data_IF_148468727486
#
_entry.id   IF_148468727486
#
_cell.length_a   1.000
_cell.length_b   1.000
_cell.length_c   1.000
_cell.angle_alpha   90.00
_cell.angle_beta   90.00
_cell.angle_gamma   90.00
#
_symmetry.space_group_name_H-M   'P 1'
#
loop_
_entity.id
_entity.type
_entity.pdbx_description
1 polymer ?
#
# COMPACT_ATOMS: atom_id res chain seq x y z
N UNK A 1 2.93 -17.61 -7.00
CA UNK A 1 3.09 -16.26 -6.12
C UNK A 1 1.54 -16.14 -5.69
N UNK A 2 1.41 -15.08 -4.56
CA UNK A 2 -0.14 -15.50 -3.56
C UNK A 2 -0.19 -13.95 -3.03
N UNK A 3 -1.41 -12.82 -3.46
CA UNK A 3 -0.89 -11.15 -2.95
C UNK A 3 -2.12 -11.49 -2.42
N UNK A 4 -1.85 -11.23 -0.86
CA UNK A 4 -2.66 -10.98 0.21
C UNK A 4 -3.37 -10.04 1.08
N UNK A 5 -4.06 -9.58 0.69
CA UNK A 5 -5.01 -8.29 1.52
C UNK A 5 -5.97 -7.62 0.47
N UNK A 6 -6.81 -7.43 0.83
CA UNK A 6 -8.28 -6.38 -0.09
C UNK A 6 -7.61 -5.36 -1.08
N UNK A 7 -8.50 -5.16 -2.16
CA UNK A 7 -8.34 -4.05 -2.62
C UNK A 7 -8.40 -2.46 -2.88
N UNK A 8 -9.17 -2.40 -1.12
CA UNK A 8 -9.65 -1.52 -0.53
C UNK A 8 -8.15 -0.15 -0.11
N UNK A 9 -7.38 -1.05 0.21
CA UNK A 9 -5.83 -0.73 0.55
C UNK A 9 -5.37 -0.48 -0.85
N UNK A 10 -4.73 1.18 -0.73
CA UNK A 10 -3.88 1.35 -1.92
C UNK A 10 -2.40 0.53 -2.49
N UNK A 11 -1.85 -0.14 -0.69
CA UNK A 11 -0.91 -0.29 -1.17
C UNK A 11 -0.82 -1.66 -1.95
N UNK A 12 -2.03 -2.96 -0.96
CA UNK A 12 -2.29 -4.44 -2.05
C UNK A 12 -2.56 -3.82 -3.58
N UNK A 13 -3.65 -2.22 -3.53
CA UNK A 13 -3.81 -1.98 -5.58
C UNK A 13 -2.63 -1.83 -6.10
N UNK A 14 -1.64 -0.94 -5.24
CA UNK A 14 -0.58 -0.64 -6.24
C UNK A 14 0.38 -2.11 -6.77
N UNK A 15 0.40 -3.17 -5.87
CA UNK A 15 1.31 -4.29 -5.83
C UNK A 15 0.38 -4.87 -7.04
N UNK A 16 -0.89 -4.90 -6.69
CA UNK A 16 -1.72 -5.83 -7.77
C UNK A 16 -1.54 -5.03 -9.29
N UNK A 17 -1.66 -4.16 -9.14
CA UNK A 17 -1.66 -3.39 -10.76
C UNK A 17 -0.18 -3.54 -11.35
N UNK A 18 0.68 -3.26 -10.61
CA UNK A 18 2.14 -3.70 -11.20
C UNK A 18 2.44 -5.30 -11.73
N UNK A 19 1.69 -6.40 -10.88
CA UNK A 19 1.99 -7.85 -10.85
C UNK A 19 1.27 -7.66 -12.38
N UNK A 20 -0.38 -7.05 -12.64
CA UNK A 20 -0.87 -7.02 -14.06
C UNK A 20 -0.11 -6.78 -15.34
N UNK A 21 0.56 -5.45 -14.50
CA UNK A 21 1.27 -4.56 -16.32
C UNK A 21 2.38 -5.19 -16.36
N UNK A 22 3.36 -5.83 -15.41
CA UNK A 22 4.47 -6.58 -15.68
C UNK A 22 4.27 -8.11 -16.16
N UNK A 23 2.82 -8.69 -16.58
CA UNK A 23 2.18 -9.93 -16.65
C UNK A 23 2.99 -11.04 -16.10
N UNK A 24 3.15 -11.01 -14.58
CA UNK A 24 3.44 -11.81 -13.83
C UNK A 24 2.19 -12.39 -12.96
N UNK A 25 1.84 -13.67 -13.38
CA UNK A 25 0.57 -14.25 -12.23
C UNK A 25 0.85 -14.67 -11.11
N UNK A 26 -0.53 -13.89 -10.56
CA UNK A 26 -0.42 -14.52 -9.38
C UNK A 26 -1.74 -14.69 -8.56
N UNK A 27 -2.31 -15.34 -7.31
CA UNK A 27 -3.35 -15.83 -6.99
C UNK A 27 -3.82 -14.14 -6.12
N UNK A 28 -4.58 -13.63 -6.14
CA UNK A 28 -5.35 -12.30 -4.83
C UNK A 28 -6.12 -13.51 -3.65
N UNK A 29 -5.95 -13.26 -2.61
CA UNK A 29 -6.54 -13.75 -1.60
C UNK A 29 -6.83 -12.46 -0.98
N UNK A 30 -8.33 -11.96 -0.86
CA UNK A 30 -9.06 -11.05 -0.55
C UNK A 30 -9.07 -10.94 0.87
N UNK A 31 -8.44 -11.24 2.07
CA UNK A 31 -7.78 -10.79 3.56
C UNK A 31 -7.81 -9.60 3.85
N UNK A 32 -9.00 -9.61 5.28
CA UNK A 32 -9.32 -8.14 5.81
C UNK A 32 -7.97 -8.27 7.16
N UNK A 33 -7.32 -7.54 7.09
CA UNK A 33 -6.16 -7.22 8.37
C UNK A 33 -7.40 -7.01 9.72
N UNK A 34 -8.24 -6.89 9.56
CA UNK A 34 -9.81 -6.68 10.77
C UNK A 34 -10.34 -7.99 11.10
N UNK A 35 -11.15 -8.13 9.45
CA UNK A 35 -11.76 -9.36 10.07
C UNK A 35 -11.71 -10.40 10.17
N UNK A 36 -10.58 -10.89 9.13
CA UNK A 36 -9.77 -12.14 9.04
C UNK A 36 -8.36 -12.37 9.46
N UNK A 37 -8.22 -11.61 10.82
CA UNK A 37 -7.22 -11.07 11.60
C UNK A 37 -6.63 -12.56 11.37
N UNK A 38 -7.66 -14.02 12.38
CA UNK A 38 -6.95 -15.14 12.30
C UNK A 38 -6.43 -15.67 11.32
N UNK A 39 -6.94 -15.96 10.05
CA UNK A 39 -6.64 -16.35 8.59
C UNK A 39 -5.40 -15.54 7.88
N UNK A 40 -5.47 -14.48 8.89
CA UNK A 40 -4.27 -13.67 7.83
C UNK A 40 -3.23 -14.07 9.00
N UNK A 41 -2.77 -13.99 10.28
CA UNK A 41 -1.88 -14.58 11.07
C UNK A 41 -1.19 -15.73 10.88
N UNK A 42 -1.79 -16.36 10.28
CA UNK A 42 -0.81 -17.96 10.03
C UNK A 42 -0.65 -17.64 8.78
N UNK A 43 -0.79 -16.70 7.81
CA UNK A 43 0.29 -16.27 6.76
C UNK A 43 1.31 -15.52 7.13
N UNK A 44 1.04 -14.68 7.69
CA UNK A 44 1.89 -13.62 7.80
C UNK A 44 1.35 -12.93 9.83
N UNK A 45 2.33 -13.39 10.75
CA UNK A 45 1.88 -12.97 11.51
C UNK A 45 1.66 -11.66 11.90
N UNK A 46 2.80 -10.74 11.46
CA UNK A 46 2.27 -9.54 11.37
C UNK A 46 0.87 -8.74 11.11
N UNK A 47 0.05 -9.73 10.27
CA UNK A 47 -1.15 -9.26 9.90
C UNK A 47 -0.70 -7.54 9.21
N UNK A 48 -0.09 -7.35 7.98
CA UNK A 48 -0.04 -6.42 7.30
C UNK A 48 -0.23 -6.73 6.35
N UNK A 49 -0.99 -5.86 5.28
CA UNK A 49 -1.34 -5.68 3.93
C UNK A 49 -0.81 -4.67 3.16
N UNK A 50 -0.04 -4.81 1.74
CA UNK A 50 -0.03 -6.17 1.19
C UNK A 50 0.97 -7.10 1.82
N UNK A 51 0.81 -8.47 2.07
CA UNK A 51 1.61 -9.14 2.00
C UNK A 51 1.83 -10.15 0.77
N UNK A 52 2.62 -10.43 0.19
CA UNK A 52 3.30 -11.40 -0.67
C UNK A 52 4.25 -12.64 -0.31
N UNK A 53 3.25 -14.22 -1.04
CA UNK A 53 4.23 -15.06 -0.58
C UNK A 53 4.52 -15.49 -1.98
N UNK A 54 5.75 -15.81 -2.66
CA UNK A 54 6.68 -16.37 -3.68
C UNK A 54 6.61 -17.62 -3.51
N UNK A 55 6.50 -18.11 -4.58
CA UNK A 55 6.37 -19.86 -5.20
C UNK A 55 7.27 -20.55 -4.38
N UNK A 56 8.38 -20.13 -3.73
CA UNK A 56 9.14 -20.71 -2.84
C UNK A 56 8.84 -20.65 -1.59
N UNK A 57 7.91 -19.80 -1.07
CA UNK A 57 7.32 -19.95 -0.18
C UNK A 57 7.66 -18.60 1.37
N UNK A 58 8.96 -17.59 0.52
CA UNK A 58 9.15 -16.58 1.39
C UNK A 58 7.70 -15.61 1.22
N UNK A 59 7.47 -14.85 2.78
CA UNK A 59 6.66 -13.81 2.83
C UNK A 59 6.83 -12.50 3.30
N UNK A 60 6.82 -11.33 2.12
CA UNK A 60 7.77 -10.30 1.92
C UNK A 60 6.34 -9.40 2.67
N UNK A 61 7.19 -8.17 2.95
CA UNK A 61 6.09 -6.89 3.16
C UNK A 61 7.26 -5.69 3.37
N UNK A 62 7.13 -4.99 3.10
CA UNK A 62 6.31 -3.98 2.40
C UNK A 62 5.49 -3.68 1.20
N UNK A 63 4.92 -2.59 0.72
CA UNK A 63 4.77 -2.76 -1.10
C UNK A 63 5.73 -2.35 -1.56
N UNK A 64 6.64 -1.51 -1.19
CA UNK A 64 7.85 -0.92 -2.33
C UNK A 64 8.74 -2.25 -1.80
N UNK A 65 8.91 -2.98 -1.20
CA UNK A 65 10.11 -4.08 -1.31
C UNK A 65 9.49 -5.27 -1.74
N UNK A 66 8.03 -5.23 -2.07
CA UNK A 66 7.37 -6.20 -2.45
C UNK A 66 7.10 -5.94 -4.06
N UNK A 67 7.51 -4.62 -4.63
CA UNK A 67 7.39 -4.02 -6.10
C UNK A 67 9.11 -4.23 -6.54
N UNK A 68 9.88 -3.88 -5.42
CA UNK A 68 11.50 -3.80 -5.86
C UNK A 68 11.22 -5.84 -6.40
N UNK A 69 11.15 -6.40 -5.41
CA UNK A 69 11.13 -8.03 -6.05
C UNK A 69 10.89 -8.47 -7.19
N UNK A 70 9.46 -8.10 -7.25
CA UNK A 70 9.06 -7.74 -8.93
C UNK A 70 9.52 -7.62 -10.20
N UNK A 71 9.94 -6.35 -9.79
CA UNK A 71 10.78 -5.43 -10.83
C UNK A 71 12.01 -6.62 -10.97
N UNK A 72 13.08 -6.94 -10.24
CA UNK A 72 14.06 -8.02 -10.19
C UNK A 72 13.89 -9.35 -11.02
N UNK A 73 12.48 -9.76 -11.21
CA UNK A 73 12.11 -11.17 -11.78
C UNK A 73 11.37 -10.72 -13.39
N UNK A 74 11.25 -9.67 -13.47
CA UNK A 74 11.03 -9.06 -14.65
C UNK A 74 11.19 -8.58 -15.84
N UNK A 75 10.51 -9.36 -17.03
CA UNK A 75 11.43 -8.87 -17.63
C UNK A 75 11.83 -7.31 -18.73
N UNK A 76 10.54 -6.72 -18.29
CA UNK A 76 10.25 -5.01 -18.12
C UNK A 76 10.08 -4.57 -16.89
N UNK A 77 10.81 -3.25 -17.18
CA UNK A 77 10.28 -2.14 -15.79
C UNK A 77 9.20 -1.22 -15.73
N UNK A 78 8.66 -0.90 -14.50
CA UNK A 78 7.96 -0.11 -14.32
C UNK A 78 8.56 1.28 -13.35
N UNK A 79 9.50 0.92 -13.06
CA UNK A 79 10.42 2.22 -12.31
C UNK A 79 10.71 3.30 -12.98
N UNK A 80 10.86 4.12 -12.84
CA UNK A 80 11.07 5.32 -13.50
C UNK A 80 12.78 5.51 -12.61
N UNK A 81 13.41 6.32 -13.75
CA UNK A 81 15.01 6.39 -12.94
C UNK A 81 14.88 7.89 -12.92
N UNK A 82 13.92 8.53 -12.71
CA UNK A 82 14.30 10.22 -13.03
C UNK A 82 14.07 10.80 -11.77
N UNK A 83 14.36 11.72 -11.03
CA UNK A 83 13.78 12.22 -10.17
C UNK A 83 12.67 13.02 -9.88
N UNK A 84 12.23 13.36 -11.06
CA UNK A 84 11.16 14.21 -11.22
C UNK A 84 9.88 13.12 -10.77
N UNK A 85 10.08 11.63 -11.55
CA UNK A 85 9.14 10.62 -11.51
C UNK A 85 8.60 10.42 -10.19
N UNK A 86 10.38 9.61 -9.50
CA UNK A 86 10.29 9.15 -8.23
C UNK A 86 9.41 10.22 -7.08
N UNK A 87 10.03 11.56 -7.57
CA UNK A 87 9.24 12.63 -6.45
C UNK A 87 7.24 12.77 -6.29
N UNK A 88 6.90 12.76 -7.70
CA UNK A 88 5.46 11.72 -8.39
C UNK A 88 5.17 10.77 -7.22
N UNK A 89 5.69 9.62 -7.37
CA UNK A 89 5.41 8.58 -6.67
C UNK A 89 5.32 8.80 -4.99
N UNK A 90 6.79 9.61 -4.59
CA UNK A 90 6.49 9.68 -3.35
C UNK A 90 5.65 10.53 -2.77
N UNK A 91 4.97 11.77 -3.72
CA UNK A 91 3.85 12.45 -3.38
C UNK A 91 2.67 11.36 -2.95
N UNK A 92 2.90 10.86 -4.43
CA UNK A 92 1.36 9.55 -4.11
C UNK A 92 1.24 8.71 -2.87
N UNK A 93 2.28 8.06 -2.47
CA UNK A 93 2.85 7.25 -1.27
C UNK A 93 2.23 8.23 -0.26
N UNK A 94 2.58 9.37 -0.26
CA UNK A 94 2.34 10.46 1.15
C UNK A 94 0.78 10.47 1.17
N UNK A 95 0.31 10.94 -0.03
CA UNK A 95 -0.99 11.05 0.05
C UNK A 95 -1.66 9.96 0.43
N UNK A 96 -1.69 8.26 0.22
CA UNK A 96 -1.97 7.29 0.63
C UNK A 96 -1.84 7.01 2.11
N UNK A 97 -0.57 7.01 2.41
CA UNK A 97 -0.36 7.42 3.86
C UNK A 97 -1.07 8.25 5.06
N UNK A 98 -1.05 9.54 4.75
CA UNK A 98 -1.98 10.30 5.59
C UNK A 98 -3.75 9.97 5.34
N UNK A 99 -3.86 9.24 4.04
CA UNK A 99 -5.74 8.67 4.24
C UNK A 99 -5.75 7.63 5.13
N UNK A 100 -4.68 6.60 4.80
CA UNK A 100 -5.30 6.13 5.75
C UNK A 100 -4.76 5.98 7.42
N UNK A 101 -3.85 7.11 7.77
CA UNK A 101 -3.87 7.67 9.54
C UNK A 101 -5.54 7.82 9.50
N UNK A 102 -6.15 8.70 8.67
CA UNK A 102 -7.10 9.84 8.48
C UNK A 102 -8.71 8.55 9.12
N UNK A 103 -8.47 7.62 8.43
CA UNK A 103 -9.63 6.82 7.87
C UNK A 103 -9.50 5.65 9.31
N UNK A 104 -8.01 5.24 9.70
CA UNK A 104 -7.63 4.35 10.76
C UNK A 104 -8.37 5.24 12.60
N UNK A 105 -7.78 6.86 12.80
CA UNK A 105 -8.18 7.34 13.46
C UNK A 105 -9.95 7.58 13.37
N UNK A 106 -10.65 7.60 12.56
CA UNK A 106 -11.80 7.73 12.54
C UNK A 106 -12.93 6.57 12.63
N UNK A 107 -12.26 5.28 12.19
CA UNK A 107 -13.38 4.20 11.88
C UNK A 107 -12.20 3.21 13.11
N UNK A 108 -11.11 3.37 13.77
CA UNK A 108 -10.77 2.09 14.60
C UNK A 108 -10.72 2.89 16.25
N UNK A 109 -10.58 4.09 16.22
CA UNK A 109 -10.63 4.85 17.89
C UNK A 109 -12.03 4.95 17.84
N UNK A 110 -12.80 4.84 19.27
CA UNK A 110 -14.12 5.67 19.56
C UNK A 110 -13.84 6.96 19.35
N UNK A 111 -15.24 7.28 19.07
CA UNK A 111 -15.23 9.51 18.74
C UNK A 111 -15.05 10.06 19.94
N UNK A 112 -15.22 9.74 21.63
CA UNK A 112 -14.38 9.91 22.69
C UNK A 112 -13.05 10.07 22.60
N UNK A 113 -12.24 9.22 21.92
CA UNK A 113 -10.83 8.89 21.44
C UNK A 113 -10.32 9.57 20.79
N UNK A 114 -10.77 10.42 19.38
CA UNK A 114 -10.44 10.66 18.61
C UNK A 114 -9.77 12.08 18.76
N UNK A 115 -8.29 12.27 18.10
CA UNK A 115 -7.97 13.62 18.36
C UNK A 115 -8.02 14.62 16.94
N UNK A 116 -8.72 15.45 17.76
CA UNK A 116 -9.05 16.57 16.08
C UNK A 116 -8.10 17.54 16.30
N UNK A 117 -7.03 17.86 16.73
CA UNK A 117 -5.62 18.56 16.44
C UNK A 117 -4.77 17.55 15.42
N UNK A 118 -4.51 16.34 15.85
CA UNK A 118 -3.81 15.57 14.68
C UNK A 118 -4.81 15.11 13.58
N UNK A 119 -6.35 15.08 13.33
CA UNK A 119 -6.80 14.66 12.38
C UNK A 119 -6.71 15.84 11.42
N UNK A 120 -6.81 17.42 12.00
CA UNK A 120 -6.27 19.02 11.54
C UNK A 120 -5.10 18.45 10.84
N UNK A 121 -3.59 18.46 11.27
CA UNK A 121 -2.56 18.16 11.00
C UNK A 121 -2.77 17.34 9.64
N UNK A 122 -2.71 15.75 9.78
CA UNK A 122 -3.30 14.91 8.70
C UNK A 122 -3.19 15.41 8.05
N UNK A 123 -4.75 15.95 7.73
CA UNK A 123 -5.67 16.55 6.56
C UNK A 123 -4.85 17.79 5.96
N UNK A 124 -3.77 18.37 6.68
CA UNK A 124 -3.57 19.94 5.61
C UNK A 124 -2.51 19.05 5.00
N UNK A 125 -1.74 17.94 5.34
CA UNK A 125 -0.25 17.11 4.54
C UNK A 125 -1.04 16.39 3.86
N UNK A 126 -2.31 15.83 3.67
CA UNK A 126 -2.54 14.74 2.93
C UNK A 126 -3.41 16.03 2.08
N UNK A 127 -3.61 17.61 1.81
CA UNK A 127 -4.13 18.56 0.82
C UNK A 127 -2.76 18.93 0.20
N UNK A 128 -1.61 19.20 0.94
CA UNK A 128 -0.29 18.85 0.21
C UNK A 128 0.25 18.76 -0.64
N UNK A 129 0.61 17.11 -0.22
CA UNK A 129 0.04 16.32 -1.43
C UNK A 129 -0.32 15.92 -2.82
N UNK A 130 -1.69 16.29 -2.49
CA UNK A 130 -2.33 16.36 -3.45
C UNK A 130 -2.03 17.98 -4.63
N UNK A 131 -1.87 18.71 -3.79
CA UNK A 131 -1.79 20.11 -4.44
C UNK A 131 -0.52 20.23 -5.07
N UNK A 132 0.54 19.34 -4.23
CA UNK A 132 1.90 19.23 -5.60
C UNK A 132 1.66 18.10 -6.09
N UNK A 133 0.90 17.13 -6.69
CA UNK A 133 0.79 16.33 -7.16
C UNK A 133 -0.03 17.20 -8.59
N UNK A 134 -0.80 17.82 -8.12
CA UNK A 134 -1.79 18.43 -9.54
C UNK A 134 -0.42 19.32 -9.92
N UNK A 135 0.63 20.20 -9.57
CA UNK A 135 1.56 20.68 -10.32
C UNK A 135 2.64 19.77 -11.11
N UNK A 136 2.33 19.00 -11.06
CA UNK A 136 3.36 17.81 -11.30
C UNK A 136 2.74 16.97 -12.66
N UNK A 137 1.52 16.99 -12.44
CA UNK A 137 0.95 16.01 -13.77
C UNK A 137 0.98 16.81 -15.23
#
# INVERSE_FOLDING_TARGET
>A
MQLIGMLDSPYVRRVAISLKRLNIPFEHRSLSVFRDFEAFSRINPIVKAPTLVTDDGIVLVDSTLILQYIEGISATSLMPETAQALQSIGLALMACDKTVQIIYERTLRPTEKQHQPWLERVAKQLHAAYAQLEQTA
#
